data_IF_494058092594
#
_entry.id   IF_494058092594
#
_cell.length_a   1.000
_cell.length_b   1.000
_cell.length_c   1.000
_cell.angle_alpha   90.00
_cell.angle_beta   90.00
_cell.angle_gamma   90.00
#
_symmetry.space_group_name_H-M   'P 1'
#
loop_
_entity.id
_entity.type
_entity.pdbx_description
1 polymer ?
#
# COMPACT_ATOMS: atom_id res chain seq x y z
N UNK A 1 -23.38 3.46 6.84
CA UNK A 1 -23.29 3.86 8.38
C UNK A 1 -21.44 3.86 7.79
N UNK A 2 -21.55 2.93 7.16
CA UNK A 2 -19.61 3.06 6.69
C UNK A 2 -19.96 4.29 5.52
N UNK A 3 -20.27 4.60 4.54
CA UNK A 3 -20.16 5.71 3.89
C UNK A 3 -20.07 7.23 4.71
N UNK A 4 -21.17 6.91 6.08
CA UNK A 4 -20.65 8.37 6.88
C UNK A 4 -18.63 8.80 7.28
N UNK A 5 -18.93 7.54 7.63
CA UNK A 5 -17.18 7.54 8.35
C UNK A 5 -16.23 7.28 7.64
N UNK A 6 -16.46 7.04 6.64
CA UNK A 6 -15.59 6.89 4.91
C UNK A 6 -15.53 8.71 4.43
N UNK A 7 -16.83 9.44 4.89
CA UNK A 7 -16.45 10.78 4.34
C UNK A 7 -15.54 12.16 5.35
N UNK A 8 -15.97 11.23 6.54
CA UNK A 8 -15.29 11.86 7.79
C UNK A 8 -13.66 11.90 7.44
N UNK A 9 -12.78 10.29 6.77
CA UNK A 9 -11.81 9.98 6.73
C UNK A 9 -11.25 10.79 5.34
N UNK A 10 -12.13 10.82 4.12
CA UNK A 10 -11.55 11.38 2.79
C UNK A 10 -11.45 13.36 3.18
N UNK A 11 -12.19 13.26 4.43
CA UNK A 11 -11.76 15.16 4.72
C UNK A 11 -10.78 15.24 5.79
N UNK A 12 -10.44 14.14 6.29
CA UNK A 12 -9.36 14.31 7.52
C UNK A 12 -10.04 14.50 8.91
N UNK A 13 -11.69 14.62 9.12
CA UNK A 13 -12.69 15.69 10.04
C UNK A 13 -11.97 14.78 11.41
N UNK A 14 -11.05 15.03 11.69
CA UNK A 14 -10.80 14.15 13.13
C UNK A 14 -11.77 14.55 14.12
N UNK A 15 -12.19 15.82 14.40
CA UNK A 15 -13.22 16.29 15.24
C UNK A 15 -14.92 15.72 15.35
N UNK A 16 -15.28 15.58 14.09
CA UNK A 16 -16.28 14.28 14.01
C UNK A 16 -16.23 13.09 14.06
N UNK A 17 -14.96 12.36 13.76
CA UNK A 17 -14.12 11.45 13.62
C UNK A 17 -14.15 10.68 15.13
N UNK A 18 -13.39 11.88 16.17
CA UNK A 18 -13.52 11.20 17.59
C UNK A 18 -15.47 11.49 17.82
N UNK A 19 -16.20 12.16 17.51
CA UNK A 19 -17.63 11.66 18.12
C UNK A 19 -18.19 10.28 17.78
N UNK A 20 -17.47 10.19 16.54
CA UNK A 20 -18.45 9.07 15.77
C UNK A 20 -17.42 7.57 16.84
N UNK A 21 -16.32 7.76 17.27
CA UNK A 21 -16.26 6.79 17.57
C UNK A 21 -16.45 6.78 19.42
N UNK A 22 -16.77 8.38 19.82
CA UNK A 22 -17.33 8.12 21.27
C UNK A 22 -18.51 7.48 21.36
N UNK A 23 -19.52 7.19 20.47
CA UNK A 23 -20.98 5.97 20.01
C UNK A 23 -20.26 4.75 20.52
N UNK A 24 -18.99 3.91 21.18
CA UNK A 24 -19.19 2.85 21.12
C UNK A 24 -18.69 1.73 19.89
N UNK A 25 -18.04 2.84 19.08
CA UNK A 25 -17.34 1.94 17.65
C UNK A 25 -15.92 1.15 18.27
N UNK A 26 -15.69 0.52 17.56
CA UNK A 26 -14.51 -0.48 17.80
C UNK A 26 -13.64 0.47 16.42
N UNK A 27 -12.37 0.56 17.03
CA UNK A 27 -11.12 0.99 16.55
C UNK A 27 -10.01 0.32 15.04
N UNK A 28 -10.55 -0.73 15.12
CA UNK A 28 -10.40 -1.85 14.33
C UNK A 28 -11.58 -2.40 13.24
N UNK A 29 -12.36 -1.96 13.31
CA UNK A 29 -13.70 -1.93 12.33
C UNK A 29 -13.24 -1.92 11.09
N UNK A 30 -14.15 -2.94 10.57
CA UNK A 30 -13.52 -3.31 9.27
C UNK A 30 -14.84 -2.27 8.32
N UNK A 31 -14.47 -1.58 6.76
CA UNK A 31 -15.17 -0.99 6.41
C UNK A 31 -15.40 -1.09 5.06
N UNK A 32 -16.86 -1.35 4.66
CA UNK A 32 -17.13 -2.05 3.40
C UNK A 32 -17.53 -0.86 2.27
N UNK A 33 -17.15 -1.55 1.24
CA UNK A 33 -17.22 -0.54 0.02
C UNK A 33 -17.87 -1.13 -0.98
N UNK A 34 -18.86 -0.41 -2.05
CA UNK A 34 -19.23 -0.84 -2.71
C UNK A 34 -18.01 -1.63 -4.30
N UNK A 35 -19.13 -2.19 -4.61
CA UNK A 35 -18.17 -2.79 -6.04
C UNK A 35 -17.66 -2.04 -7.00
N UNK A 36 -17.78 -1.09 -7.09
CA UNK A 36 -17.09 -0.41 -7.80
C UNK A 36 -16.01 0.66 -7.28
N UNK A 37 -15.61 0.51 -5.97
CA UNK A 37 -14.07 0.98 -5.39
C UNK A 37 -12.78 0.45 -6.11
N UNK A 38 -11.66 0.89 -5.73
CA UNK A 38 -10.50 0.50 -6.12
C UNK A 38 -10.40 -0.94 -5.48
N UNK A 39 -9.74 -1.60 -6.01
CA UNK A 39 -9.60 -3.06 -6.06
C UNK A 39 -9.29 -3.53 -4.85
N UNK A 40 -8.25 -2.19 -3.90
CA UNK A 40 -7.51 -2.67 -2.91
C UNK A 40 -8.87 -2.37 -1.45
N UNK A 41 -10.02 -1.53 -2.09
CA UNK A 41 -10.61 -1.14 -0.69
C UNK A 41 -12.24 -1.91 -1.14
N UNK A 42 -11.94 -3.21 -2.17
CA UNK A 42 -12.62 -3.97 -1.99
C UNK A 42 -13.28 -5.13 -1.14
N UNK A 43 -11.67 -5.00 -0.28
CA UNK A 43 -11.07 -6.55 0.13
C UNK A 43 -11.50 -6.51 2.13
N UNK A 44 -12.41 -5.60 1.87
CA UNK A 44 -12.87 -5.43 3.80
C UNK A 44 -12.02 -4.42 4.79
N UNK A 45 -11.29 -4.02 3.89
CA UNK A 45 -10.07 -3.18 4.78
C UNK A 45 -10.54 -2.99 6.36
N UNK A 46 -9.69 -3.01 7.51
CA UNK A 46 -9.96 -2.39 8.37
C UNK A 46 -9.77 -0.30 8.32
N UNK A 47 -10.44 0.02 9.14
CA UNK A 47 -10.58 1.52 9.24
C UNK A 47 -9.57 2.08 9.34
N UNK A 48 -8.31 1.85 9.97
CA UNK A 48 -6.56 2.76 10.16
C UNK A 48 -6.55 2.83 8.38
N UNK A 49 -6.81 1.41 7.06
CA UNK A 49 -6.08 1.54 6.08
C UNK A 49 -6.61 2.10 5.18
N UNK A 50 -8.18 2.11 5.77
CA UNK A 50 -9.06 3.34 4.68
C UNK A 50 -8.39 4.45 5.26
N UNK A 51 -7.45 5.12 6.60
CA UNK A 51 -7.00 6.45 6.52
C UNK A 51 -6.48 6.46 5.98
N UNK A 52 -5.41 5.18 6.00
CA UNK A 52 -4.18 5.10 4.90
C UNK A 52 -3.92 5.41 3.60
N UNK A 53 -5.32 4.99 2.94
CA UNK A 53 -5.87 5.12 1.49
C UNK A 53 -6.15 6.32 0.98
N UNK A 54 -6.89 7.15 1.80
CA UNK A 54 -7.35 8.65 1.61
C UNK A 54 -5.90 9.14 2.17
N UNK A 55 -5.00 9.13 2.77
CA UNK A 55 -4.24 10.09 3.29
C UNK A 55 -4.58 11.33 4.45
N UNK A 56 -5.36 10.46 5.35
CA UNK A 56 -6.17 11.10 6.28
C UNK A 56 -5.58 11.25 7.11
N UNK A 57 -4.20 11.17 7.52
CA UNK A 57 -2.92 11.56 7.94
C UNK A 57 -3.04 11.99 10.03
N UNK A 58 -4.03 13.08 10.06
CA UNK A 58 -4.54 13.24 11.38
C UNK A 58 -5.63 12.00 11.95
N UNK A 59 -6.39 11.34 10.96
CA UNK A 59 -7.32 10.44 11.73
C UNK A 59 -6.50 9.35 12.14
N UNK A 60 -5.23 9.32 11.08
CA UNK A 60 -4.47 7.77 11.22
C UNK A 60 -3.55 8.01 12.47
N UNK A 61 -3.05 9.56 12.62
CA UNK A 61 -2.57 9.73 14.01
C UNK A 61 -3.07 9.44 15.48
N UNK A 62 -4.39 9.90 15.67
CA UNK A 62 -5.31 9.48 16.44
C UNK A 62 -5.88 8.49 16.69
N UNK A 63 -6.06 7.33 15.28
CA UNK A 63 -6.58 6.04 15.76
C UNK A 63 -4.80 5.44 16.25
N UNK A 64 -3.71 5.60 15.89
CA UNK A 64 -2.61 4.95 16.24
C UNK A 64 -2.36 5.23 17.77
N UNK A 65 -3.19 6.91 18.19
CA UNK A 65 -2.55 6.98 19.71
C UNK A 65 -4.00 6.26 20.66
N UNK A 66 -5.12 5.74 20.00
CA UNK A 66 -6.16 4.95 20.20
C UNK A 66 -5.83 3.76 20.22
N UNK A 67 -4.64 3.30 20.09
CA UNK A 67 -4.11 1.80 20.47
C UNK A 67 -4.77 0.74 19.34
N UNK A 68 -5.00 1.47 18.03
CA UNK A 68 -6.13 0.49 16.70
C UNK A 68 -4.79 -0.35 16.30
N UNK A 69 -4.96 -1.36 16.09
CA UNK A 69 -4.14 -2.33 15.27
C UNK A 69 -3.50 -1.47 13.87
N UNK A 70 -1.93 -1.03 14.54
CA UNK A 70 -1.71 -0.53 12.85
C UNK A 70 -1.20 -1.42 12.11
N UNK A 71 -1.13 -2.99 12.00
CA UNK A 71 -0.70 -3.67 11.17
C UNK A 71 -1.85 -4.82 11.43
N UNK A 72 -3.08 -4.41 11.62
CA UNK A 72 -4.20 -5.18 11.09
C UNK A 72 -4.38 -5.53 9.40
N UNK A 73 -4.75 -6.42 8.72
CA UNK A 73 -4.77 -6.79 7.39
C UNK A 73 -6.36 -6.60 7.14
N UNK A 74 -6.15 -6.62 5.54
CA UNK A 74 -7.61 -6.74 4.70
C UNK A 74 -8.06 -8.66 4.58
N UNK A 75 -9.08 -8.66 4.27
CA UNK A 75 -9.13 -10.27 4.04
C UNK A 75 -8.29 -10.98 2.92
N UNK A 76 -7.72 -10.20 2.18
CA UNK A 76 -6.29 -10.75 1.34
C UNK A 76 -4.68 -10.69 2.35
N UNK A 77 -4.80 -9.88 3.13
CA UNK A 77 -3.66 -9.82 4.19
C UNK A 77 -2.42 -8.67 3.47
N UNK A 78 -3.74 -7.88 3.05
CA UNK A 78 -2.96 -5.99 2.88
C UNK A 78 -2.86 -5.28 4.34
N UNK A 79 -1.74 -4.96 4.44
CA UNK A 79 -1.59 -4.17 5.73
C UNK A 79 -1.79 -2.51 5.89
N UNK A 80 -2.20 -2.11 6.63
CA UNK A 80 -1.97 -0.43 6.42
C UNK A 80 -1.24 0.38 5.50
N UNK A 81 0.26 -0.22 5.32
CA UNK A 81 1.08 0.27 4.61
C UNK A 81 0.61 0.11 3.24
N UNK A 82 0.23 -1.27 2.56
CA UNK A 82 -0.42 -1.19 1.29
C UNK A 82 -1.18 0.04 0.80
N UNK A 83 -2.17 0.41 1.78
CA UNK A 83 -3.11 1.09 1.37
C UNK A 83 -2.47 2.63 1.25
N UNK A 84 -1.49 3.05 2.26
CA UNK A 84 -0.76 4.18 2.02
C UNK A 84 0.17 3.90 0.85
N UNK A 85 0.44 3.40 0.41
CA UNK A 85 1.14 2.93 -1.08
C UNK A 85 0.34 3.35 -2.12
N UNK A 86 -0.86 2.27 -1.91
CA UNK A 86 -1.23 2.65 -3.25
C UNK A 86 -1.99 4.08 -3.73
N UNK A 87 -2.63 4.36 -2.18
CA UNK A 87 -3.57 6.27 -2.50
C UNK A 87 -2.22 7.00 -2.83
N UNK A 88 -0.76 6.71 -2.46
CA UNK A 88 0.84 7.20 -2.81
C UNK A 88 0.47 8.48 -1.79
N UNK A 89 0.16 8.15 -0.38
CA UNK A 89 0.41 9.36 1.10
C UNK A 89 1.67 8.98 1.65
N UNK A 90 2.72 9.81 1.10
CA UNK A 90 3.96 10.00 2.36
C UNK A 90 3.74 10.17 2.97
N UNK A 91 2.80 11.30 3.84
CA UNK A 91 3.10 11.25 5.13
C UNK A 91 2.46 9.96 5.98
N UNK A 92 1.86 9.21 5.47
CA UNK A 92 1.25 7.79 5.96
C UNK A 92 2.41 7.17 6.20
N UNK A 93 3.58 6.58 5.50
CA UNK A 93 5.00 5.98 5.36
C UNK A 93 5.73 6.97 6.56
N UNK A 94 5.47 8.13 6.73
CA UNK A 94 6.09 8.69 7.52
C UNK A 94 6.15 8.48 8.85
N UNK A 95 4.54 8.60 9.27
CA UNK A 95 4.03 8.25 10.19
C UNK A 95 4.34 6.91 10.87
N UNK A 96 4.09 5.68 9.90
CA UNK A 96 4.42 4.29 9.64
C UNK A 96 6.15 3.95 10.28
N UNK A 97 6.93 4.62 9.76
CA UNK A 97 8.90 4.74 10.15
C UNK A 97 8.61 5.59 11.56
N UNK A 98 7.83 6.31 11.71
CA UNK A 98 8.41 7.11 13.27
C UNK A 98 7.85 6.18 14.39
N UNK A 99 7.06 5.54 13.91
CA UNK A 99 6.51 4.40 15.01
C UNK A 99 7.77 3.45 14.97
N UNK A 100 8.31 3.08 14.16
CA UNK A 100 9.22 1.84 14.19
C UNK A 100 8.71 0.74 13.65
N UNK A 101 7.63 0.73 12.92
CA UNK A 101 7.22 -0.05 11.68
C UNK A 101 7.92 -0.53 10.56
N UNK A 102 8.28 -1.77 10.47
CA UNK A 102 8.72 -2.04 8.75
C UNK A 102 7.98 -2.03 8.08
N UNK A 103 8.81 -1.44 6.79
CA UNK A 103 8.02 -1.58 5.54
C UNK A 103 8.47 -2.53 4.95
N UNK A 104 8.58 -3.68 5.71
CA UNK A 104 8.43 -5.20 5.10
C UNK A 104 7.26 -5.97 5.98
N UNK A 105 6.24 -6.48 5.00
CA UNK A 105 5.53 -6.94 5.71
C UNK A 105 5.54 -8.86 5.81
N UNK A 106 6.15 -8.69 6.99
CA UNK A 106 6.68 -9.93 7.21
C UNK A 106 6.07 -11.48 6.14
N UNK A 107 4.48 -11.90 7.04
CA UNK A 107 3.72 -13.11 6.51
C UNK A 107 3.96 -12.73 4.89
N UNK A 108 3.88 -12.06 4.16
CA UNK A 108 4.10 -12.25 2.44
C UNK A 108 5.80 -11.60 1.85
N UNK A 109 6.40 -11.66 2.80
CA UNK A 109 7.26 -10.90 2.60
C UNK A 109 7.68 -9.51 1.65
N UNK A 110 6.45 -9.13 1.27
CA UNK A 110 5.79 -7.53 0.65
C UNK A 110 6.71 -6.52 1.19
N UNK A 111 7.62 -5.75 0.90
CA UNK A 111 7.85 -4.89 1.21
C UNK A 111 7.33 -3.57 0.36
N UNK A 112 6.99 -2.61 1.07
CA UNK A 112 5.82 -1.31 0.41
C UNK A 112 5.96 -1.11 -1.48
N UNK A 113 7.66 -1.05 -1.93
CA UNK A 113 7.95 -0.85 -3.56
C UNK A 113 7.14 -1.88 -3.76
N UNK A 114 6.79 -3.20 -3.44
CA UNK A 114 5.56 -4.30 -4.25
C UNK A 114 4.25 -3.47 -4.27
N UNK A 115 3.52 -3.16 -3.60
CA UNK A 115 2.55 -2.33 -3.64
C UNK A 115 2.76 -1.00 -4.34
N UNK A 116 3.40 -0.21 -4.27
CA UNK A 116 3.63 1.03 -5.21
C UNK A 116 3.41 0.44 -6.29
N UNK A 117 4.70 -0.34 -7.01
CA UNK A 117 4.33 -1.04 -8.17
C UNK A 117 3.40 -1.83 -8.23
N UNK A 118 2.35 -2.49 -7.70
CA UNK A 118 1.25 -3.43 -8.33
C UNK A 118 0.22 -2.31 -8.34
N UNK A 119 0.17 -0.90 -7.63
CA UNK A 119 -1.30 -0.09 -7.80
C UNK A 119 -0.60 1.17 -8.71
N UNK A 120 0.84 0.74 -9.60
CA UNK A 120 1.14 1.86 -10.16
C UNK A 120 1.22 3.31 -9.96
N UNK A 121 1.55 3.86 -8.81
CA UNK A 121 1.90 4.56 -8.44
C UNK A 121 3.60 5.27 -8.34
N UNK A 122 3.03 5.79 -9.15
CA UNK A 122 4.80 5.98 -9.95
C UNK A 122 5.57 7.19 -9.03
N UNK A 123 4.86 8.56 -8.00
CA UNK A 123 5.50 9.29 -7.61
C UNK A 123 5.70 8.74 -5.94
N UNK A 124 4.73 7.92 -5.31
CA UNK A 124 5.08 7.21 -4.39
C UNK A 124 6.30 5.98 -4.50
N UNK A 125 6.41 5.64 -5.69
CA UNK A 125 7.62 4.68 -5.72
C UNK A 125 8.91 5.11 -5.94
N UNK A 126 8.85 6.42 -6.13
CA UNK A 126 9.90 7.32 -6.62
C UNK A 126 10.84 7.39 -5.13
N UNK A 127 9.53 8.09 -4.57
CA UNK A 127 9.68 8.50 -2.99
C UNK A 127 10.36 7.15 -1.97
N UNK A 128 10.00 6.20 -2.53
CA UNK A 128 10.52 5.13 -1.77
C UNK A 128 11.54 4.40 -1.64
N UNK A 129 12.09 4.57 -2.85
CA UNK A 129 13.34 3.96 -3.74
C UNK A 129 14.21 5.59 -2.89
N UNK A 130 13.74 6.38 -2.49
CA UNK A 130 14.43 7.58 -2.29
C UNK A 130 15.44 7.42 -0.88
N UNK A 131 14.09 6.84 -0.11
CA UNK A 131 13.90 6.49 1.19
C UNK A 131 15.62 5.42 1.57
N UNK A 132 16.27 4.57 0.47
CA UNK A 132 17.60 4.11 0.68
C UNK A 132 17.47 2.66 1.92
N UNK A 133 16.03 2.08 2.24
CA UNK A 133 15.76 1.42 3.14
C UNK A 133 15.63 -0.01 2.42
N UNK A 134 15.24 -0.30 1.75
CA UNK A 134 14.48 -0.71 0.83
C UNK A 134 15.37 -1.54 -0.32
N UNK A 135 15.33 -2.51 -0.32
CA UNK A 135 16.06 -3.85 -1.52
C UNK A 135 14.53 -3.33 -2.76
N UNK A 136 15.26 -3.07 -3.98
CA UNK A 136 13.78 -2.93 -5.39
C UNK A 136 14.14 -3.85 -5.71
N UNK A 137 14.81 -5.05 -5.52
CA UNK A 137 14.84 -6.41 -5.96
C UNK A 137 14.51 -7.53 -5.41
N UNK A 138 14.09 -7.20 -3.76
CA UNK A 138 13.57 -8.16 -2.40
C UNK A 138 12.48 -8.78 -3.14
N UNK A 139 12.58 -10.42 -3.24
CA UNK A 139 11.38 -10.86 -4.09
C UNK A 139 10.43 -11.13 -2.49
N UNK A 140 9.09 -11.01 -3.11
CA UNK A 140 7.85 -11.31 -2.23
C UNK A 140 8.19 -13.11 -1.88
N UNK A 141 6.84 -13.88 -1.04
CA UNK A 141 6.54 -14.92 -0.56
C UNK A 141 7.02 -16.06 -1.92
N UNK A 142 6.14 -15.51 -3.14
CA UNK A 142 5.85 -15.93 -4.26
C UNK A 142 7.05 -15.59 -5.23
N UNK A 143 8.30 -15.54 -4.81
CA UNK A 143 9.30 -14.68 -5.90
C UNK A 143 8.68 -14.07 -6.32
N UNK A 144 7.99 -13.26 -7.07
CA UNK A 144 7.77 -11.74 -7.68
C UNK A 144 8.31 -10.50 -6.97
N UNK A 145 8.77 -9.64 -7.72
CA UNK A 145 9.71 -8.15 -7.40
C UNK A 145 8.59 -6.83 -7.86
N UNK A 146 9.24 -6.19 -7.21
CA UNK A 146 8.53 -5.10 -7.66
C UNK A 146 8.20 -4.80 -9.27
N UNK A 147 9.53 -4.94 -9.60
CA UNK A 147 9.51 -4.93 -11.17
C UNK A 147 8.23 -6.04 -11.77
N UNK A 148 8.19 -7.21 -11.62
CA UNK A 148 7.35 -8.17 -11.56
C UNK A 148 6.05 -7.49 -11.48
N UNK A 149 5.16 -6.84 -10.14
CA UNK A 149 4.56 -6.49 -10.35
C UNK A 149 3.84 -5.15 -11.17
N UNK A 150 4.86 -4.04 -11.41
CA UNK A 150 4.56 -3.31 -12.37
C UNK A 150 4.37 -3.88 -13.58
N UNK A 151 4.99 -4.94 -14.38
CA UNK A 151 4.71 -5.08 -15.46
C UNK A 151 3.76 -5.83 -15.68
N UNK A 152 3.27 -7.12 -14.70
CA UNK A 152 2.09 -7.75 -14.60
C UNK A 152 1.29 -7.03 -14.88
N UNK A 153 0.59 -5.70 -14.30
CA UNK A 153 -0.19 -5.06 -13.94
C UNK A 153 0.10 -3.89 -15.05
N UNK A 154 0.86 -3.75 -16.29
CA UNK A 154 1.48 -3.17 -17.38
C UNK A 154 1.12 -1.64 -16.76
N UNK A 155 2.09 -1.25 -15.51
CA UNK A 155 2.11 -0.16 -14.81
C UNK A 155 3.57 0.61 -15.73
N UNK A 156 3.38 1.10 -16.76
CA UNK A 156 4.45 1.46 -18.04
C UNK A 156 5.54 2.45 -17.24
N UNK A 157 5.24 3.39 -16.65
CA UNK A 157 5.70 4.46 -15.91
C UNK A 157 6.61 3.80 -14.65
N UNK A 158 6.37 3.32 -13.91
CA UNK A 158 6.65 2.42 -12.90
C UNK A 158 7.70 1.30 -13.73
N UNK A 159 7.85 0.92 -14.59
CA UNK A 159 8.57 0.36 -15.42
C UNK A 159 9.80 0.35 -16.26
N UNK A 160 9.39 2.07 -16.48
CA UNK A 160 10.04 2.93 -16.96
C UNK A 160 11.30 3.10 -15.86
N UNK A 161 10.54 3.51 -14.74
CA UNK A 161 11.50 4.27 -13.38
C UNK A 161 12.24 2.84 -13.08
N UNK A 162 11.85 1.87 -13.13
CA UNK A 162 12.80 1.02 -12.15
C UNK A 162 14.06 0.11 -13.33
N UNK A 163 13.45 0.05 -14.00
CA UNK A 163 14.40 -0.15 -15.55
C UNK A 163 15.29 0.97 -15.27
N UNK A 164 15.85 2.29 -15.19
CA UNK A 164 16.28 3.07 -15.04
C UNK A 164 17.11 3.47 -13.96
N UNK A 165 17.11 2.21 -13.01
CA UNK A 165 17.93 2.03 -12.21
C UNK A 165 18.68 0.91 -11.97
N UNK A 166 20.07 1.87 -12.09
CA UNK A 166 21.72 0.70 -12.16
C UNK A 166 21.32 -1.04 -11.46
N UNK A 167 20.78 -0.66 -10.15
CA UNK A 167 20.55 -1.71 -9.42
C UNK A 167 19.52 -2.76 -9.97
N UNK A 168 18.73 -2.97 -11.15
CA UNK A 168 17.77 -3.75 -11.85
C UNK A 168 17.58 -4.64 -11.65
N UNK A 169 17.29 -5.63 -11.14
CA UNK A 169 17.33 -6.94 -11.77
C UNK A 169 16.20 -7.62 -12.51
N UNK A 170 16.33 -7.52 -14.01
CA UNK A 170 15.48 -7.59 -15.11
C UNK A 170 15.33 -8.82 -15.02
N UNK A 171 16.31 -9.84 -14.94
CA UNK A 171 15.61 -11.27 -14.84
C UNK A 171 15.32 -12.45 -14.22
N UNK A 172 14.67 -11.79 -13.03
CA UNK A 172 14.22 -12.02 -11.80
C UNK A 172 12.96 -13.08 -12.19
N UNK A 173 12.70 -13.79 -11.44
CA UNK A 173 11.11 -15.28 -11.93
C UNK A 173 11.14 -15.45 -10.39
N UNK A 174 9.28 -15.43 -10.39
CA UNK A 174 8.69 -15.72 -9.90
C UNK A 174 9.14 -17.59 -9.26
N UNK A 175 8.54 -18.17 -8.14
CA UNK A 175 8.80 -19.39 -7.71
C UNK A 175 8.51 -20.11 -9.53
N UNK A 176 7.33 -19.88 -10.07
CA UNK A 176 7.63 -21.15 -11.12
C UNK A 176 7.95 -20.57 -12.27
N UNK A 177 9.25 -19.91 -12.56
CA UNK A 177 10.38 -19.70 -13.04
C UNK A 177 9.81 -18.55 -14.10
N UNK A 178 8.87 -17.68 -13.92
CA UNK A 178 8.35 -16.85 -14.81
C UNK A 178 8.82 -15.37 -14.84
N UNK A 179 9.53 -14.99 -15.69
CA UNK A 179 10.40 -14.03 -15.89
C UNK A 179 9.44 -12.82 -16.16
N UNK A 180 9.63 -11.39 -15.37
CA UNK A 180 8.69 -10.16 -15.75
C UNK A 180 9.00 -10.02 -17.39
N UNK A 181 9.82 -10.00 -17.59
CA UNK A 181 10.62 -9.64 -19.32
C UNK A 181 9.94 -10.78 -20.28
N UNK A 182 9.24 -11.43 -19.81
CA UNK A 182 8.25 -12.03 -20.97
C UNK A 182 6.77 -11.51 -20.97
N UNK A 183 6.76 -10.68 -20.27
CA UNK A 183 5.32 -9.76 -19.81
C UNK A 183 5.63 -8.07 -21.14
N UNK A 184 7.28 -8.08 -21.39
CA UNK A 184 7.10 -6.85 -21.71
C UNK A 184 6.95 -6.78 -23.29
N UNK A 185 6.24 -6.23 -24.12
CA UNK A 185 5.85 -6.68 -25.46
C UNK A 185 7.22 -5.98 -26.09
N UNK A 186 7.04 -6.59 -27.92
CA UNK A 186 8.55 -6.95 -28.43
C UNK A 186 8.40 -5.24 -28.68
N UNK A 187 7.62 -4.11 -28.41
CA UNK A 187 8.10 -2.77 -28.81
C UNK A 187 8.77 -2.07 -27.94
N UNK A 188 9.48 -3.07 -26.73
CA UNK A 188 10.89 -2.19 -26.17
C UNK A 188 12.06 -2.05 -26.06
N UNK A 189 12.55 -2.75 -27.46
CA UNK A 189 13.91 -2.85 -27.84
C UNK A 189 14.15 -2.24 -29.60
#
# INVERSE_FOLDING_TARGET
MDEYVINLIKNDDVFNFEQWCKEGRDFDQIVHFPENSPTILSHSPPIISVAAYFGASNIFRYLSFKRANVLLTDDINNPPIAFAAAGGHEEIIEIIIQMGISLCYQKQMKNVLHYASEFGNLPMLKYLVSLSQLDINSPDIKGTTPLFYAVSNSHLECIQFLLSLEEIEVNNHDNEGVTSFIFIQPWFI
#
